data_IF_636706802577
#
_entry.id   IF_636706802577
#
_cell.length_a   1.000
_cell.length_b   1.000
_cell.length_c   1.000
_cell.angle_alpha   90.00
_cell.angle_beta   90.00
_cell.angle_gamma   90.00
#
_symmetry.space_group_name_H-M   'P 1'
#
loop_
_entity.id
_entity.type
_entity.pdbx_description
1 polymer ?
#
# COMPACT_ATOMS: atom_id res chain seq x y z
N UNK A 1 2.55 16.62 9.64
CA UNK A 1 2.15 15.03 9.96
C UNK A 1 3.75 14.02 10.34
N UNK A 2 2.44 13.23 10.65
CA UNK A 2 3.28 11.79 10.58
C UNK A 2 3.28 10.85 9.49
N UNK A 3 3.94 10.93 9.19
CA UNK A 3 3.41 9.49 7.83
C UNK A 3 4.41 7.97 8.15
N UNK A 4 3.53 6.80 8.24
CA UNK A 4 4.00 5.62 8.03
C UNK A 4 3.66 4.68 6.97
N UNK A 5 5.02 4.39 7.01
CA UNK A 5 4.85 3.65 5.23
C UNK A 5 5.50 2.14 5.62
N UNK A 6 4.38 1.11 5.28
CA UNK A 6 4.95 0.03 5.25
C UNK A 6 5.47 -0.54 3.94
N UNK A 7 6.85 -1.16 4.25
CA UNK A 7 8.18 -1.56 2.76
C UNK A 7 8.99 -0.29 2.83
N UNK A 8 9.19 0.78 3.07
CA UNK A 8 9.86 1.23 2.93
C UNK A 8 11.39 1.14 2.68
N UNK A 9 11.92 0.10 2.54
CA UNK A 9 13.28 -0.18 1.99
C UNK A 9 13.62 0.02 1.07
N UNK A 10 13.35 0.27 -0.19
CA UNK A 10 13.52 0.52 -1.69
C UNK A 10 12.25 1.16 -2.49
N UNK A 11 12.58 0.83 -3.44
CA UNK A 11 11.60 0.97 -4.59
C UNK A 11 10.23 2.13 -4.17
N UNK A 12 9.20 1.99 -4.72
CA UNK A 12 8.25 3.43 -4.36
C UNK A 12 8.24 3.99 -2.75
N UNK A 13 7.92 2.57 -1.81
CA UNK A 13 8.15 3.08 -0.87
C UNK A 13 9.40 3.95 -0.35
N UNK A 14 10.64 3.48 -0.49
CA UNK A 14 12.25 4.14 -0.13
C UNK A 14 11.89 5.61 -0.62
N UNK A 15 11.21 6.18 -1.91
CA UNK A 15 11.13 7.37 -2.24
C UNK A 15 10.07 8.20 -1.93
N UNK A 16 8.51 7.26 -1.61
CA UNK A 16 8.07 7.97 -0.76
C UNK A 16 8.42 9.01 1.05
N UNK A 17 9.36 7.83 1.28
CA UNK A 17 10.16 7.94 2.65
C UNK A 17 10.56 9.64 2.48
N UNK A 18 11.75 9.57 0.99
CA UNK A 18 12.56 10.85 0.94
C UNK A 18 12.18 11.92 0.86
N UNK A 19 10.48 11.58 -0.32
CA UNK A 19 9.95 12.94 -0.41
C UNK A 19 8.86 13.32 0.70
N UNK A 20 8.69 12.46 1.71
CA UNK A 20 7.72 13.41 2.96
C UNK A 20 8.85 13.79 3.64
N UNK A 21 9.94 13.04 4.14
CA UNK A 21 11.34 13.54 4.83
C UNK A 21 11.37 14.98 4.28
N UNK A 22 11.63 15.47 2.92
CA UNK A 22 12.00 16.22 2.29
C UNK A 22 11.64 17.63 2.36
N UNK A 23 10.21 17.13 2.70
CA UNK A 23 8.81 18.16 3.00
C UNK A 23 8.93 18.40 4.29
N UNK A 24 10.02 18.02 5.14
CA UNK A 24 9.70 18.45 6.59
C UNK A 24 8.15 17.67 7.28
N UNK A 25 8.34 16.36 7.01
CA UNK A 25 7.18 15.58 7.66
C UNK A 25 8.09 14.48 8.61
N UNK A 26 7.34 14.07 9.78
CA UNK A 26 7.95 12.87 10.26
C UNK A 26 7.59 11.76 9.79
N UNK A 27 8.61 11.23 9.28
CA UNK A 27 8.49 10.04 8.34
C UNK A 27 8.73 8.65 9.17
N UNK A 28 7.79 7.72 9.38
CA UNK A 28 8.51 6.15 10.06
C UNK A 28 7.98 5.33 8.72
N UNK A 29 9.49 4.59 8.00
CA UNK A 29 9.41 3.89 7.03
C UNK A 29 9.56 2.36 7.98
N UNK A 30 8.72 1.45 7.06
CA UNK A 30 9.25 0.23 8.01
C UNK A 30 9.51 -1.00 7.08
N UNK A 31 10.22 -1.73 7.39
CA UNK A 31 10.87 -2.86 6.70
C UNK A 31 11.18 -4.41 7.34
N UNK A 32 11.35 -5.31 6.82
CA UNK A 32 11.95 -6.38 7.47
C UNK A 32 12.69 -6.67 8.08
N UNK A 33 14.45 -5.99 7.75
CA UNK A 33 15.18 -5.27 8.24
C UNK A 33 15.43 -4.94 9.35
N UNK A 34 16.51 -5.70 10.49
CA UNK A 34 16.71 -4.68 11.48
C UNK A 34 17.45 -3.47 11.19
N UNK A 35 17.90 -2.99 9.68
CA UNK A 35 18.08 -1.55 9.31
C UNK A 35 17.30 -0.49 8.81
N UNK A 36 16.01 -1.28 9.09
CA UNK A 36 14.54 -0.43 8.73
C UNK A 36 14.70 0.76 10.39
N UNK A 37 14.08 1.74 10.10
CA UNK A 37 13.98 2.25 11.48
C UNK A 37 12.97 2.06 12.17
N UNK A 38 11.72 1.26 11.49
CA UNK A 38 11.45 0.42 12.50
C UNK A 38 10.87 -0.75 12.19
N UNK A 39 10.90 -1.94 12.48
CA UNK A 39 11.16 -3.47 11.94
C UNK A 39 9.54 -3.86 11.72
N UNK A 40 9.25 -4.28 10.69
CA UNK A 40 7.82 -4.65 10.17
C UNK A 40 8.09 -6.05 9.27
N UNK A 41 7.74 -6.93 9.84
CA UNK A 41 7.44 -7.95 8.79
C UNK A 41 5.89 -8.19 8.83
N UNK A 42 5.07 -8.18 7.38
CA UNK A 42 3.65 -7.82 7.08
C UNK A 42 3.07 -9.14 7.38
N UNK A 43 4.08 -10.17 7.40
CA UNK A 43 2.93 -11.04 7.35
C UNK A 43 3.29 -11.82 9.25
N UNK A 44 4.00 -10.92 10.04
CA UNK A 44 3.89 -11.99 11.10
C UNK A 44 2.53 -10.45 12.54
N UNK A 45 1.73 -11.26 12.73
CA UNK A 45 0.92 -10.63 13.58
C UNK A 45 1.79 -9.81 14.80
N UNK A 46 2.71 -10.73 15.21
CA UNK A 46 3.10 -10.25 16.61
C UNK A 46 4.07 -8.93 15.82
N UNK A 47 4.70 -8.87 14.70
CA UNK A 47 5.10 -7.72 14.07
C UNK A 47 4.58 -6.06 14.24
N UNK A 48 3.14 -6.48 13.85
CA UNK A 48 2.49 -5.21 14.35
C UNK A 48 1.75 -4.83 15.58
N UNK A 49 1.78 -5.49 16.11
CA UNK A 49 1.72 -5.43 17.77
C UNK A 49 3.03 -4.21 18.18
N UNK A 50 3.77 -4.72 17.77
CA UNK A 50 5.23 -4.54 18.22
C UNK A 50 5.86 -3.08 17.57
N UNK A 51 4.72 -2.80 16.23
CA UNK A 51 5.24 -1.79 15.22
C UNK A 51 4.51 -0.41 16.54
N UNK A 52 2.59 -1.19 16.50
CA UNK A 52 2.12 0.03 17.38
C UNK A 52 2.44 0.11 18.84
N UNK A 53 3.29 -0.80 19.77
CA UNK A 53 3.65 -0.71 20.72
C UNK A 53 5.08 0.55 20.48
N UNK A 54 5.84 0.90 19.79
CA UNK A 54 6.93 1.57 19.48
C UNK A 54 6.66 3.04 18.74
N UNK A 55 5.69 2.88 18.72
CA UNK A 55 4.86 4.66 18.17
C UNK A 55 4.27 4.39 19.66
N UNK A 56 4.05 4.33 20.49
CA UNK A 56 3.48 4.51 21.92
C UNK A 56 2.26 5.45 21.44
N UNK A 57 1.85 6.94 22.39
CA UNK A 57 1.07 7.17 20.97
C UNK A 57 1.64 8.63 20.69
N UNK A 58 2.11 8.13 19.23
CA UNK A 58 2.42 9.30 18.44
C UNK A 58 0.67 8.78 17.63
N UNK A 59 0.45 9.97 17.25
CA UNK A 59 -0.67 10.22 15.86
C UNK A 59 -0.35 10.16 14.83
N UNK A 60 -0.81 9.03 13.70
CA UNK A 60 -0.42 8.69 12.64
C UNK A 60 -1.32 9.52 11.43
N UNK A 61 -0.91 10.55 10.87
CA UNK A 61 -2.00 11.44 9.74
C UNK A 61 -2.14 10.94 8.91
N UNK A 62 -0.75 10.01 7.87
CA UNK A 62 -0.95 9.21 6.68
C UNK A 62 -0.33 7.47 6.83
N UNK A 63 -1.13 6.84 6.85
CA UNK A 63 -0.64 5.37 6.80
C UNK A 63 -0.71 4.89 5.17
N UNK A 64 0.63 4.70 4.85
CA UNK A 64 0.65 3.98 3.20
C UNK A 64 0.60 2.53 3.80
N UNK A 65 0.12 1.50 3.22
CA UNK A 65 0.20 0.09 2.74
C UNK A 65 0.44 -0.12 1.00
N UNK A 66 2.05 0.27 1.55
CA UNK A 66 2.91 -0.23 0.06
C UNK A 66 3.67 -1.18 -0.15
N UNK A 67 3.76 -2.35 1.01
CA UNK A 67 4.68 -3.70 0.86
C UNK A 67 3.77 -4.66 0.28
N UNK A 68 4.15 -4.95 -0.31
CA UNK A 68 3.34 -6.01 -1.63
C UNK A 68 4.66 -6.60 -2.09
N UNK A 69 4.49 -7.86 -3.12
CA UNK A 69 4.98 -9.04 -3.46
C UNK A 69 4.17 -8.99 -5.06
N UNK A 70 4.62 -9.82 -5.87
CA UNK A 70 4.86 -10.64 -7.41
C UNK A 70 5.10 -11.49 -7.62
N UNK A 71 4.89 -12.58 -6.86
CA UNK A 71 5.49 -13.96 -6.78
C UNK A 71 5.24 -15.01 -7.78
N UNK A 72 4.25 -14.87 -8.88
CA UNK A 72 3.76 -14.92 -10.09
C UNK A 72 4.07 -14.99 -11.22
N UNK A 73 5.09 -13.48 -11.41
CA UNK A 73 5.23 -12.93 -12.66
C UNK A 73 6.29 -14.21 -13.50
N UNK A 74 6.03 -14.31 -14.84
CA UNK A 74 6.11 -15.28 -15.22
C UNK A 74 6.17 -17.06 -15.67
N UNK A 75 4.54 -17.11 -14.52
CA UNK A 75 4.35 -18.43 -14.27
C UNK A 75 3.21 -18.66 -15.13
N UNK A 76 2.76 -19.58 -16.19
CA UNK A 76 1.44 -19.97 -16.69
C UNK A 76 1.03 -20.98 -16.25
N UNK A 77 -0.32 -21.48 -16.87
CA UNK A 77 -0.54 -22.95 -16.45
C UNK A 77 -0.12 -24.12 -16.20
N UNK A 78 0.55 -24.88 -17.33
CA UNK A 78 1.35 -25.53 -17.70
C UNK A 78 2.45 -25.96 -16.30
N UNK A 79 3.00 -24.91 -16.46
CA UNK A 79 4.31 -25.08 -14.79
C UNK A 79 4.00 -24.67 -13.66
N UNK A 80 2.07 -23.98 -13.60
CA UNK A 80 1.20 -24.39 -12.12
C UNK A 80 1.36 -22.85 -11.53
N UNK A 81 0.65 -23.08 -10.43
CA UNK A 81 0.63 -22.07 -9.39
C UNK A 81 0.62 -22.65 -8.08
N UNK A 82 1.77 -22.87 -7.64
CA UNK A 82 1.59 -24.32 -6.69
C UNK A 82 0.80 -22.83 -4.70
N UNK A 83 0.50 -23.52 -4.13
CA UNK A 83 -0.82 -22.93 -3.03
C UNK A 83 0.16 -22.48 -2.27
N UNK A 84 1.57 -22.37 -2.14
CA UNK A 84 2.37 -21.88 -1.05
C UNK A 84 2.48 -20.69 -1.54
N UNK A 85 2.30 -20.07 -2.89
CA UNK A 85 2.57 -18.78 -3.72
C UNK A 85 1.07 -18.01 -3.65
N UNK A 86 0.03 -19.10 -3.40
CA UNK A 86 -1.08 -18.02 -3.14
C UNK A 86 -1.37 -17.69 -1.89
N UNK A 87 -0.91 -18.58 -0.59
CA UNK A 87 -0.95 -18.01 0.69
C UNK A 87 -0.14 -16.62 0.86
N UNK A 88 1.27 -17.03 0.56
CA UNK A 88 2.46 -15.64 0.57
C UNK A 88 2.01 -14.52 0.00
N UNK A 89 0.83 -14.39 -1.07
CA UNK A 89 1.22 -13.14 -1.82
C UNK A 89 -0.24 -12.65 -1.33
N UNK A 90 -1.36 -13.79 -0.63
CA UNK A 90 -2.11 -13.16 0.17
C UNK A 90 -1.81 -12.76 1.25
N UNK A 91 -1.60 -13.15 2.27
CA UNK A 91 -0.61 -12.76 3.13
C UNK A 91 -0.17 -11.63 3.11
N UNK A 92 0.86 -11.08 2.20
CA UNK A 92 1.62 -9.70 2.11
C UNK A 92 0.21 -8.97 1.63
N UNK A 93 0.19 -9.24 0.69
CA UNK A 93 -0.64 -8.29 -0.07
C UNK A 93 -2.15 -7.89 0.32
N UNK A 94 -2.70 -8.64 1.42
CA UNK A 94 -4.30 -8.41 1.75
C UNK A 94 -3.81 -8.71 3.29
N UNK A 95 -3.72 -9.81 3.70
CA UNK A 95 -3.44 -9.71 5.04
C UNK A 95 -3.09 -8.88 5.69
N UNK A 96 -1.36 -8.81 5.62
CA UNK A 96 -0.68 -7.43 5.81
C UNK A 96 -1.20 -6.12 5.81
N UNK A 97 -1.92 -5.94 4.77
CA UNK A 97 -2.61 -4.66 4.40
C UNK A 97 -3.48 -4.20 5.56
N UNK A 98 -4.60 -5.11 5.62
CA UNK A 98 -5.49 -5.11 6.78
C UNK A 98 -5.07 -5.18 8.54
N UNK A 99 -3.67 -6.11 8.84
CA UNK A 99 -3.22 -5.94 9.95
C UNK A 99 -2.83 -4.70 10.10
N UNK A 100 -1.94 -4.63 9.13
CA UNK A 100 -1.38 -2.76 9.47
C UNK A 100 -2.13 -1.73 9.84
N UNK A 101 -3.10 -1.57 8.99
CA UNK A 101 -4.65 -0.52 9.60
C UNK A 101 -5.01 -1.04 10.65
N UNK A 102 -5.65 -2.29 10.83
CA UNK A 102 -6.14 -2.39 12.85
C UNK A 102 -4.98 -2.35 13.48
N UNK A 103 -3.86 -2.19 13.30
CA UNK A 103 -2.72 -1.98 14.09
C UNK A 103 -2.76 -0.77 15.06
N UNK A 104 -2.69 -0.24 13.49
CA UNK A 104 -2.74 1.18 13.49
C UNK A 104 -3.78 2.25 13.97
N UNK A 105 -5.44 1.77 14.05
CA UNK A 105 -6.55 2.59 14.19
C UNK A 105 -6.27 3.18 15.19
N UNK A 106 -5.83 2.72 16.64
CA UNK A 106 -5.56 3.78 17.60
C UNK A 106 -4.75 4.94 17.15
N UNK A 107 -4.07 4.83 16.17
CA UNK A 107 -3.20 6.25 16.21
C UNK A 107 -3.76 7.33 15.16
N UNK A 108 -4.51 6.52 14.03
CA UNK A 108 -5.33 7.12 13.06
C UNK A 108 -6.55 8.13 13.38
N UNK A 109 -7.18 7.68 14.69
CA UNK A 109 -8.13 7.87 15.61
C UNK A 109 -7.35 9.30 15.86
N UNK A 110 -6.14 9.23 16.17
CA UNK A 110 -6.18 10.23 17.12
C UNK A 110 -5.46 11.65 16.29
N UNK A 111 -6.04 11.56 14.32
CA UNK A 111 -5.65 12.27 14.03
C UNK A 111 -6.88 13.42 13.39
N UNK A 112 -6.58 14.59 13.17
CA UNK A 112 -7.64 15.24 12.68
C UNK A 112 -8.57 14.98 11.62
N UNK A 113 -7.64 14.45 10.58
CA UNK A 113 -8.24 14.12 9.35
C UNK A 113 -6.94 12.72 9.38
N UNK A 114 -7.40 11.66 9.48
CA UNK A 114 -6.40 10.52 9.27
C UNK A 114 -6.55 10.03 8.01
N UNK A 115 -5.72 9.52 7.35
CA UNK A 115 -5.50 9.15 6.12
C UNK A 115 -5.26 7.78 5.66
N UNK A 116 -5.94 7.01 4.83
CA UNK A 116 -4.56 5.40 4.28
C UNK A 116 -4.56 5.26 3.23
N UNK A 117 -3.52 5.30 2.57
CA UNK A 117 -3.24 4.70 0.96
C UNK A 117 -2.97 3.62 0.78
N UNK A 118 -4.06 2.70 0.24
CA UNK A 118 -3.79 1.10 -0.16
C UNK A 118 -3.03 1.05 -1.59
N UNK A 119 -1.77 1.07 -1.88
CA UNK A 119 -1.12 0.70 -3.24
C UNK A 119 -1.35 -0.53 -3.94
N UNK A 120 -2.90 -0.85 -4.64
CA UNK A 120 -3.45 -1.64 -5.51
C UNK A 120 -2.45 -1.95 -6.97
N UNK A 121 -3.06 -1.89 -7.66
CA UNK A 121 -2.54 -2.32 -8.97
C UNK A 121 -3.79 -2.05 -10.26
N UNK A 122 -3.38 -1.38 -11.37
CA UNK A 122 -4.35 -1.85 -12.77
C UNK A 122 -4.39 -2.84 -12.61
N UNK A 123 -4.08 -4.18 -12.54
CA UNK A 123 -4.12 -5.52 -12.28
C UNK A 123 -5.16 -5.86 -11.48
N UNK A 124 -5.87 -4.86 -10.67
CA UNK A 124 -7.08 -5.69 -9.53
C UNK A 124 -8.11 -5.02 -9.98
N UNK A 125 -8.20 -4.22 -11.76
CA UNK A 125 -9.47 -4.11 -12.57
C UNK A 125 -9.87 -5.36 -12.90
N UNK A 126 -11.28 -6.01 -12.93
CA UNK A 126 -12.44 -6.88 -13.29
C UNK A 126 -12.46 -6.20 -14.86
N UNK A 127 -12.24 -5.30 -15.11
CA UNK A 127 -12.35 -4.60 -16.86
C UNK A 127 -11.33 -4.90 -17.38
N UNK A 128 -10.27 -5.09 -16.77
CA UNK A 128 -8.96 -5.16 -17.68
C UNK A 128 -8.47 -7.23 -16.94
N UNK A 129 -8.87 -7.85 -17.83
CA UNK A 129 -8.67 -8.73 -17.24
C UNK A 129 -8.23 -9.87 -18.37
N UNK A 130 -6.86 -9.32 -19.12
CA UNK A 130 -6.35 -10.25 -20.24
C UNK A 130 -5.53 -11.49 -19.93
N UNK A 131 -5.91 -12.27 -18.70
CA UNK A 131 -5.00 -13.42 -18.10
C UNK A 131 -3.50 -13.19 -17.66
N UNK A 132 -3.14 -14.56 -17.22
CA UNK A 132 -1.93 -14.50 -16.77
C UNK A 132 -1.67 -14.09 -15.30
N UNK A 133 -0.70 -14.14 -14.27
CA UNK A 133 -0.72 -13.41 -12.79
C UNK A 133 -1.53 -13.57 -12.23
N UNK A 134 -2.01 -14.69 -12.11
CA UNK A 134 -3.52 -15.05 -11.41
C UNK A 134 -3.09 -14.70 -9.90
N UNK A 135 -2.73 -14.99 -9.34
CA UNK A 135 -2.20 -14.52 -8.04
C UNK A 135 -2.13 -13.42 -7.55
N UNK A 136 -0.81 -12.60 -8.50
CA UNK A 136 -1.06 -11.41 -8.26
C UNK A 136 -2.52 -10.59 -8.55
N UNK A 137 -2.73 -10.38 -9.64
CA UNK A 137 -4.13 -10.26 -10.02
C UNK A 137 -5.45 -10.05 -8.94
N UNK A 138 -5.29 -11.38 -8.53
CA UNK A 138 -6.71 -11.72 -7.37
C UNK A 138 -6.02 -10.63 -5.85
N UNK A 139 -4.80 -11.09 -5.57
CA UNK A 139 -4.64 -10.86 -4.00
C UNK A 139 -4.72 -8.94 -4.75
N UNK A 140 -4.33 -8.54 -5.55
CA UNK A 140 -4.67 -6.50 -5.66
C UNK A 140 -6.61 -6.60 -5.78
N UNK A 141 -7.01 -7.18 -6.73
CA UNK A 141 -8.35 -7.38 -6.43
C UNK A 141 -9.13 -7.63 -5.12
N UNK A 142 -8.79 -8.35 -4.36
CA UNK A 142 -9.01 -8.88 -3.28
C UNK A 142 -8.18 -6.83 -1.88
N UNK A 143 -7.23 -6.91 -2.39
CA UNK A 143 -6.85 -5.34 -1.65
C UNK A 143 -7.73 -4.16 -2.02
N UNK A 144 -8.01 -4.37 -3.36
CA UNK A 144 -8.80 -2.83 -3.61
C UNK A 144 -10.20 -3.63 -3.07
N UNK A 145 -11.18 -4.58 -3.20
CA UNK A 145 -11.91 -4.70 -2.46
C UNK A 145 -12.28 -4.34 -0.59
N UNK A 146 -11.30 -4.68 -0.16
CA UNK A 146 -10.54 -4.72 1.35
C UNK A 146 -10.49 -3.10 1.18
N UNK A 147 -10.12 -2.37 0.83
CA UNK A 147 -10.22 -0.67 0.84
C UNK A 147 -11.31 0.14 0.45
N UNK A 148 -12.22 -0.40 -0.79
CA UNK A 148 -13.23 0.34 -1.01
C UNK A 148 -14.08 -0.09 0.73
N UNK A 149 -14.12 -1.17 1.03
CA UNK A 149 -15.10 -1.44 2.73
C UNK A 149 -14.53 -0.66 3.63
N UNK A 150 -13.26 -0.57 3.81
CA UNK A 150 -13.06 0.09 4.70
C UNK A 150 -13.09 1.67 4.73
N UNK A 151 -13.15 2.25 3.70
CA UNK A 151 -13.27 3.05 3.08
C UNK A 151 -14.94 3.92 3.42
N UNK A 152 -16.07 3.04 3.36
CA UNK A 152 -17.40 2.97 4.00
C UNK A 152 -17.49 3.08 5.79
N UNK A 153 -16.83 2.05 5.96
CA UNK A 153 -16.97 2.29 7.10
C UNK A 153 -16.22 2.59 8.15
N UNK A 154 -15.05 3.67 7.94
CA UNK A 154 -14.08 4.66 8.55
C UNK A 154 -14.34 5.96 7.85
N UNK A 155 -15.10 6.39 7.22
CA UNK A 155 -15.85 7.78 6.80
C UNK A 155 -16.57 8.25 7.86
N UNK A 156 -17.29 7.45 8.79
CA UNK A 156 -17.83 8.22 9.83
C UNK A 156 -16.87 8.57 10.95
N UNK A 157 -15.69 7.76 10.73
CA UNK A 157 -14.75 7.69 11.90
C UNK A 157 -13.83 9.04 11.74
N UNK A 158 -13.97 10.21 10.43
CA UNK A 158 -13.25 11.28 9.89
C UNK A 158 -12.04 10.12 9.40
N UNK A 159 -12.04 9.07 9.09
CA UNK A 159 -10.79 8.79 8.40
C UNK A 159 -11.14 8.16 6.91
N UNK A 160 -10.03 9.11 5.95
CA UNK A 160 -10.34 9.01 4.52
C UNK A 160 -9.35 7.66 3.82
N UNK A 161 -9.60 6.69 2.75
CA UNK A 161 -9.25 5.69 2.41
C UNK A 161 -9.21 5.79 0.88
N UNK A 162 -8.07 6.09 0.06
CA UNK A 162 -7.84 5.77 -1.15
C UNK A 162 -6.87 4.50 -1.80
N UNK A 163 -7.56 4.03 -2.88
CA UNK A 163 -6.06 2.98 -3.46
C UNK A 163 -5.76 3.22 -4.24
N UNK A 164 -4.55 3.14 -4.96
CA UNK A 164 -4.04 3.89 -5.92
C UNK A 164 -3.12 2.83 -6.76
N UNK A 165 -3.57 2.78 -7.88
CA UNK A 165 -2.23 2.45 -8.97
C UNK A 165 -1.63 3.20 -9.07
N UNK A 166 -0.03 2.90 -8.85
CA UNK A 166 1.30 3.65 -8.68
C UNK A 166 2.02 3.47 -10.29
N UNK A 167 1.51 2.92 -11.29
CA UNK A 167 2.06 2.70 -12.78
C UNK A 167 2.94 1.85 -12.76
N UNK A 168 3.03 1.06 -14.18
CA UNK A 168 4.68 0.36 -14.54
C UNK A 168 5.68 1.15 -13.88
N UNK A 169 6.16 1.01 -12.66
CA UNK A 169 7.05 1.49 -12.57
C UNK A 169 8.48 0.71 -12.43
N UNK A 170 9.91 1.94 -12.79
CA UNK A 170 11.45 1.23 -12.72
C UNK A 170 11.59 0.96 -11.67
N UNK A 171 11.71 -0.68 -10.93
CA UNK A 171 11.94 -1.12 -9.86
C UNK A 171 12.38 -2.28 -9.56
N UNK A 172 12.85 -3.18 -8.29
CA UNK A 172 13.12 -4.26 -8.75
C UNK A 172 11.82 -5.25 -9.38
N UNK A 173 10.94 -4.80 -8.96
CA UNK A 173 9.65 -5.51 -9.35
C UNK A 173 9.02 -5.13 -10.70
N UNK A 174 8.95 -3.82 -11.06
CA UNK A 174 8.87 -3.76 -12.63
C UNK A 174 9.52 -4.16 -13.68
N UNK A 175 10.72 -4.14 -12.96
CA UNK A 175 11.84 -4.52 -14.08
C UNK A 175 12.41 -2.70 -15.00
N UNK A 176 13.23 -2.98 -15.72
CA UNK A 176 13.51 -1.16 -16.59
C UNK A 176 13.10 -0.88 -17.87
N UNK A 177 12.34 -1.88 -18.05
CA UNK A 177 11.47 -1.88 -19.20
C UNK A 177 10.17 -1.03 -18.99
N UNK A 178 9.81 -0.52 -17.51
CA UNK A 178 8.41 0.04 -17.16
C UNK A 178 8.47 1.44 -17.43
N UNK A 179 7.18 1.60 -17.74
CA UNK A 179 6.98 2.75 -18.72
C UNK A 179 7.15 4.49 -17.80
N UNK A 180 7.55 4.49 -16.48
CA UNK A 180 8.28 5.25 -15.24
C UNK A 180 8.82 5.38 -14.48
N UNK A 181 9.21 6.23 -14.08
CA UNK A 181 10.36 6.42 -13.18
C UNK A 181 9.43 6.82 -11.46
N UNK A 182 10.78 6.01 -10.56
CA UNK A 182 10.50 5.94 -9.58
C UNK A 182 10.26 7.20 -8.75
N UNK A 183 10.65 8.41 -9.37
CA UNK A 183 10.19 10.23 -9.13
C UNK A 183 8.63 10.48 -9.83
N UNK A 184 8.30 10.08 -11.09
CA UNK A 184 7.29 10.05 -11.49
C UNK A 184 5.96 9.47 -10.56
N UNK A 185 5.92 8.63 -10.34
CA UNK A 185 5.37 7.40 -9.44
C UNK A 185 5.09 8.23 -8.21
N UNK A 186 6.75 8.23 -7.51
CA UNK A 186 6.47 8.80 -5.79
C UNK A 186 5.41 10.22 -6.22
N UNK A 187 6.18 11.48 -6.86
CA UNK A 187 5.59 12.94 -7.17
C UNK A 187 4.17 12.62 -7.52
N UNK A 188 3.38 11.67 -8.07
CA UNK A 188 2.15 11.61 -8.61
C UNK A 188 1.38 11.08 -7.07
N UNK A 189 1.47 9.75 -6.42
CA UNK A 189 1.56 9.11 -5.85
C UNK A 189 1.27 10.10 -4.58
N UNK A 190 2.20 10.88 -4.01
CA UNK A 190 2.04 12.20 -2.62
C UNK A 190 1.48 13.18 -2.78
N UNK A 191 0.68 13.57 -4.23
CA UNK A 191 -0.08 14.18 -4.63
C UNK A 191 -1.42 13.70 -4.71
N UNK A 192 -1.44 12.87 -4.68
CA UNK A 192 -2.94 11.80 -4.59
C UNK A 192 -3.33 11.40 -3.06
N UNK A 193 -2.54 11.34 -2.18
CA UNK A 193 -2.60 11.09 -1.14
C UNK A 193 -2.87 12.23 -0.29
N UNK A 194 -1.92 13.55 -0.48
CA UNK A 194 -2.43 15.11 0.08
C UNK A 194 -3.62 15.64 -0.36
N UNK A 195 -4.14 14.77 -1.15
CA UNK A 195 -5.40 15.25 -1.80
C UNK A 195 -7.17 14.58 -1.09
N UNK A 196 -6.63 13.43 -0.82
CA UNK A 196 -7.42 12.52 -0.05
C UNK A 196 -7.99 12.85 0.84
N UNK A 197 -9.46 12.87 0.65
CA UNK A 197 -10.28 13.63 1.71
C UNK A 197 -11.16 12.43 1.89
N UNK A 198 -12.21 13.05 2.80
CA UNK A 198 -13.80 12.44 3.17
C UNK A 198 -14.39 12.44 2.24
N UNK A 199 -14.44 12.89 1.06
CA UNK A 199 -15.33 13.62 -0.46
C UNK A 199 -14.97 12.38 -0.83
N UNK A 200 -13.47 12.14 -0.93
CA UNK A 200 -13.09 11.08 -1.91
C UNK A 200 -12.43 9.77 -1.60
N UNK A 201 -13.12 9.90 -0.48
CA UNK A 201 -12.93 8.12 0.46
C UNK A 201 -13.30 7.24 -0.61
N UNK A 202 -12.72 5.93 -0.84
CA UNK A 202 -13.29 4.76 -1.49
C UNK A 202 -12.74 5.24 -3.14
N UNK A 203 -11.71 6.00 -3.38
CA UNK A 203 -11.31 6.28 -4.96
C UNK A 203 -10.45 5.24 -5.22
N UNK A 204 -10.61 4.94 -6.19
CA UNK A 204 -9.17 3.75 -7.18
C UNK A 204 -8.94 4.48 -8.17
N UNK A 205 -7.80 5.28 -7.74
CA UNK A 205 -6.93 6.22 -8.57
C UNK A 205 -5.51 5.65 -9.50
N UNK A 206 -5.14 6.27 -10.55
CA UNK A 206 -3.83 5.92 -11.01
C UNK A 206 -2.67 6.97 -10.12
N UNK A 207 -1.47 7.19 -10.10
CA UNK A 207 -0.84 7.84 -10.16
C UNK A 207 -0.74 9.02 -9.83
N UNK A 208 -1.34 9.27 -11.60
CA UNK A 208 -1.48 10.75 -12.45
C UNK A 208 -2.92 11.18 -11.72
N UNK A 209 -3.76 10.70 -11.37
CA UNK A 209 -5.39 11.10 -11.02
C UNK A 209 -6.06 11.09 -11.52
N UNK A 210 -5.71 9.91 -12.36
CA UNK A 210 -7.25 9.21 -13.10
C UNK A 210 -7.74 8.44 -12.84
N UNK A 211 -9.06 8.61 -12.81
CA UNK A 211 -9.88 7.44 -11.94
C UNK A 211 -9.66 5.73 -12.64
N UNK A 212 -9.58 5.10 -11.95
CA UNK A 212 -9.16 3.73 -12.49
C UNK A 212 -10.91 2.74 -12.90
N UNK A 213 -10.75 2.57 -13.27
CA UNK A 213 -11.88 1.60 -13.48
C UNK A 213 -11.78 0.53 -12.10
N UNK A 214 -12.83 -0.58 -12.07
CA UNK A 214 -12.98 -1.51 -10.94
C UNK A 214 -12.61 -2.55 -11.66
#
# INVERSE_FOLDING_TARGET
MTVVITGASRGIGAGLAAHYQSAGHEVIGTGRSAAAQLQLDVNQPASHKAMAEALGDRVVDLLVCNAGVYLDKGHDLDSGYGADLWAQSFATNVTGVFLSIQALMPHLRRAKAGKIAIISSQMASDNRAPGGSYIYRSSKAAALNLGLNLAKDLKPEGIAVGIYHPGWVQTDMGGDAADITTDEAVNGLAARFDALSLETTGCFETWDGRAHPY
#
